data_IF_351588998277
#
_entry.id   IF_351588998277
#
_cell.length_a   1.000
_cell.length_b   1.000
_cell.length_c   1.000
_cell.angle_alpha   90.00
_cell.angle_beta   90.00
_cell.angle_gamma   90.00
#
_symmetry.space_group_name_H-M   'P 1'
#
loop_
_entity.id
_entity.type
_entity.pdbx_description
1 polymer ?
#
# COMPACT_ATOMS: atom_id res chain seq x y z
N UNK A 1 16.69 -11.72 -27.58
CA UNK A 1 15.63 -11.21 -27.04
C UNK A 1 14.72 -12.78 -26.08
N UNK A 2 14.85 -13.04 -24.51
CA UNK A 2 13.85 -14.21 -24.43
C UNK A 2 12.39 -13.98 -24.03
N UNK A 3 11.67 -14.47 -24.97
CA UNK A 3 10.23 -14.49 -24.92
C UNK A 3 9.56 -15.41 -24.68
N UNK A 4 10.33 -16.40 -23.47
CA UNK A 4 9.48 -17.26 -23.00
C UNK A 4 10.08 -17.49 -21.47
N UNK A 5 9.86 -17.94 -20.40
CA UNK A 5 10.73 -18.37 -19.38
C UNK A 5 11.11 -19.76 -19.87
N UNK A 6 11.34 -20.37 -21.05
CA UNK A 6 12.16 -21.58 -21.12
C UNK A 6 13.32 -21.59 -20.70
N UNK A 7 14.15 -20.32 -21.67
CA UNK A 7 15.89 -20.05 -21.33
C UNK A 7 16.03 -20.65 -19.53
N UNK A 8 15.33 -20.18 -18.56
CA UNK A 8 15.68 -20.11 -17.38
C UNK A 8 15.28 -22.01 -16.64
N UNK A 9 15.04 -22.23 -17.56
CA UNK A 9 14.67 -24.28 -17.30
C UNK A 9 13.04 -24.19 -16.74
N UNK A 10 13.10 -25.68 -16.56
CA UNK A 10 11.81 -26.51 -16.27
C UNK A 10 12.03 -26.07 -14.86
N UNK A 11 12.77 -26.16 -13.97
CA UNK A 11 12.51 -25.84 -12.43
C UNK A 11 12.25 -25.00 -11.71
N UNK A 12 12.62 -23.64 -12.81
CA UNK A 12 12.35 -22.40 -12.53
C UNK A 12 10.94 -22.15 -12.81
N UNK A 13 9.96 -22.71 -14.11
CA UNK A 13 8.97 -22.47 -14.30
C UNK A 13 7.78 -23.58 -13.28
N UNK A 14 8.07 -24.52 -12.78
CA UNK A 14 7.40 -25.41 -11.88
C UNK A 14 7.73 -24.59 -10.41
N UNK A 15 8.81 -23.65 -10.15
CA UNK A 15 8.50 -22.83 -8.95
C UNK A 15 7.94 -21.63 -9.13
N UNK A 16 7.94 -20.95 -10.34
CA UNK A 16 7.11 -19.76 -10.76
C UNK A 16 4.97 -20.19 -10.54
N UNK A 17 5.35 -21.06 -11.28
CA UNK A 17 3.56 -21.53 -10.75
C UNK A 17 3.26 -21.77 -9.72
N UNK A 18 4.21 -22.88 -8.63
CA UNK A 18 3.73 -23.22 -7.33
C UNK A 18 4.05 -21.72 -6.78
N UNK A 19 4.71 -20.30 -6.84
CA UNK A 19 4.49 -19.81 -6.14
C UNK A 19 3.36 -18.56 -6.59
N UNK A 20 2.72 -18.80 -8.00
CA UNK A 20 1.59 -17.97 -8.06
C UNK A 20 0.28 -18.75 -7.36
N UNK A 21 0.40 -19.88 -6.89
CA UNK A 21 -0.92 -20.57 -6.21
C UNK A 21 -0.52 -20.93 -5.04
N UNK A 22 -0.17 -20.59 -3.76
CA UNK A 22 0.84 -20.26 -2.49
C UNK A 22 0.90 -18.91 -1.75
N UNK A 23 1.39 -18.00 -3.41
CA UNK A 23 1.75 -16.42 -2.90
C UNK A 23 0.87 -15.46 -3.46
N UNK A 24 -0.14 -15.04 -2.88
CA UNK A 24 -1.59 -14.45 -3.05
C UNK A 24 -0.96 -13.25 -3.60
N UNK A 25 0.07 -12.51 -2.94
CA UNK A 25 0.26 -10.88 -2.84
C UNK A 25 1.30 -11.18 -4.04
N UNK A 26 1.94 -12.11 -4.79
CA UNK A 26 2.97 -12.40 -6.18
C UNK A 26 1.69 -12.53 -6.79
N UNK A 27 1.22 -13.17 -6.60
CA UNK A 27 -0.23 -13.47 -7.75
C UNK A 27 -0.67 -12.32 -8.14
N UNK A 28 -1.31 -11.36 -7.19
CA UNK A 28 -1.98 -10.33 -7.34
C UNK A 28 -1.20 -9.15 -8.45
N UNK A 29 0.07 -9.57 -8.12
CA UNK A 29 1.20 -8.07 -8.61
C UNK A 29 1.43 -8.97 -10.02
N UNK A 30 1.11 -10.36 -10.34
CA UNK A 30 1.89 -10.16 -12.09
C UNK A 30 0.31 -10.92 -13.06
N UNK A 31 -0.37 -11.73 -11.82
CA UNK A 31 -1.51 -12.66 -12.87
C UNK A 31 -2.15 -11.68 -14.22
N UNK A 32 -2.11 -10.21 -14.06
CA UNK A 32 -3.26 -9.80 -15.52
C UNK A 32 -2.03 -9.59 -16.20
N UNK A 33 -0.66 -9.43 -16.01
CA UNK A 33 0.00 -9.26 -16.99
C UNK A 33 1.10 -10.50 -17.92
N UNK A 34 0.72 -11.41 -16.45
CA UNK A 34 1.34 -12.97 -16.98
C UNK A 34 0.73 -13.69 -18.12
N UNK A 35 1.21 -14.00 -19.38
CA UNK A 35 0.76 -14.26 -20.20
C UNK A 35 1.36 -16.19 -20.51
N UNK A 36 0.03 -16.92 -20.47
CA UNK A 36 0.64 -18.47 -20.68
C UNK A 36 1.34 -19.05 -21.49
N UNK A 37 1.62 -18.28 -22.72
CA UNK A 37 2.26 -18.32 -24.00
C UNK A 37 4.03 -17.77 -23.21
N UNK A 38 4.30 -17.36 -22.22
CA UNK A 38 5.82 -17.48 -21.48
C UNK A 38 5.98 -18.34 -21.14
N UNK A 39 5.50 -19.80 -21.10
CA UNK A 39 5.91 -20.88 -20.23
C UNK A 39 5.93 -21.66 -21.89
N UNK A 40 6.64 -22.72 -21.90
CA UNK A 40 7.58 -23.39 -23.15
C UNK A 40 6.71 -25.01 -22.79
N UNK A 41 6.88 -25.44 -21.66
CA UNK A 41 5.44 -26.79 -21.60
C UNK A 41 4.30 -26.16 -21.74
N UNK A 42 3.22 -26.84 -22.76
CA UNK A 42 1.91 -26.84 -22.73
C UNK A 42 1.18 -27.20 -21.62
N UNK A 43 1.43 -28.03 -20.77
CA UNK A 43 1.00 -28.23 -19.95
C UNK A 43 1.31 -27.26 -18.41
N UNK A 44 1.90 -26.67 -18.71
CA UNK A 44 2.52 -25.34 -18.02
C UNK A 44 1.49 -23.93 -18.33
N UNK A 45 1.31 -24.39 -19.66
CA UNK A 45 0.39 -22.94 -20.58
C UNK A 45 -1.11 -23.41 -19.96
N UNK A 46 -1.62 -24.38 -20.03
CA UNK A 46 -2.90 -25.01 -19.57
C UNK A 46 -3.11 -24.60 -17.85
N UNK A 47 -1.86 -25.17 -17.25
CA UNK A 47 -2.48 -24.98 -15.53
C UNK A 47 -2.21 -23.44 -15.56
N UNK A 48 -1.37 -22.08 -15.82
CA UNK A 48 -1.32 -20.91 -15.60
C UNK A 48 -2.61 -20.56 -16.49
N UNK A 49 -3.07 -21.24 -17.33
CA UNK A 49 -4.37 -20.70 -17.62
C UNK A 49 -5.85 -20.76 -17.24
N UNK A 50 -6.07 -21.94 -16.21
CA UNK A 50 -6.76 -22.46 -15.18
C UNK A 50 -6.77 -21.50 -14.64
N UNK A 51 -5.37 -21.14 -13.74
CA UNK A 51 -4.98 -20.12 -12.70
C UNK A 51 -5.69 -18.76 -13.33
N UNK A 52 -5.60 -18.09 -14.53
CA UNK A 52 -5.96 -16.65 -14.83
C UNK A 52 -7.42 -17.01 -14.98
N UNK A 53 -8.03 -18.11 -15.55
CA UNK A 53 -9.76 -17.94 -15.54
C UNK A 53 -10.10 -17.84 -14.54
N UNK A 54 -9.85 -19.07 -12.92
CA UNK A 54 -10.42 -18.54 -12.28
C UNK A 54 -9.96 -17.85 -11.44
N UNK A 55 -8.91 -16.58 -11.76
CA UNK A 55 -8.85 -15.23 -10.87
C UNK A 55 -9.39 -14.27 -11.57
N UNK A 56 -9.73 -14.38 -12.71
CA UNK A 56 -10.69 -13.82 -13.82
C UNK A 56 -12.19 -13.80 -12.67
N UNK A 57 -12.85 -15.01 -12.70
CA UNK A 57 -14.50 -15.32 -12.49
C UNK A 57 -14.61 -15.19 -11.07
N UNK A 58 -13.10 -15.38 -9.90
CA UNK A 58 -13.79 -15.43 -8.56
C UNK A 58 -12.62 -14.28 -8.02
N UNK A 59 -11.61 -13.75 -8.40
CA UNK A 59 -10.93 -13.04 -7.80
C UNK A 59 -9.49 -13.26 -6.40
N UNK A 60 -9.73 -14.52 -6.97
CA UNK A 60 -8.97 -15.07 -6.25
C UNK A 60 -7.95 -16.24 -6.68
N UNK A 61 -7.04 -16.85 -6.25
CA UNK A 61 -5.91 -17.84 -6.63
C UNK A 61 -6.76 -19.16 -6.07
N UNK A 62 -6.94 -20.23 -7.12
CA UNK A 62 -7.05 -21.48 -6.85
C UNK A 62 -6.08 -22.22 -5.81
N UNK A 63 -6.93 -22.74 -4.91
CA UNK A 63 -5.46 -24.30 -4.78
C UNK A 63 -5.43 -24.91 -5.58
N UNK A 64 -4.20 -25.70 -4.82
CA UNK A 64 -4.04 -27.18 -5.79
C UNK A 64 -5.47 -28.19 -5.44
N UNK A 65 -5.52 -28.44 -4.71
CA UNK A 65 -6.97 -29.39 -4.45
C UNK A 65 -7.91 -28.19 -5.94
N UNK A 66 -8.47 -27.45 -5.72
CA UNK A 66 -9.26 -26.77 -6.84
C UNK A 66 -8.69 -27.11 -8.50
N UNK A 67 -7.59 -26.79 -8.21
CA UNK A 67 -6.43 -27.11 -9.94
C UNK A 67 -7.05 -28.80 -10.22
N UNK A 68 -6.93 -29.40 -8.94
CA UNK A 68 -6.93 -30.89 -9.19
C UNK A 68 -8.45 -31.47 -9.81
N UNK A 69 -9.83 -30.82 -8.60
CA UNK A 69 -10.92 -30.41 -9.35
C UNK A 69 -11.30 -29.92 -11.04
N UNK A 70 -10.63 -28.88 -11.03
CA UNK A 70 -10.82 -28.11 -12.55
C UNK A 70 -10.40 -28.94 -13.40
N UNK A 71 -9.15 -29.08 -13.49
CA UNK A 71 -8.81 -30.95 -14.27
C UNK A 71 -9.32 -31.82 -14.49
N UNK A 72 -9.75 -32.42 -13.51
CA UNK A 72 -11.15 -33.55 -13.66
C UNK A 72 -11.73 -33.02 -14.60
N UNK A 73 -13.02 -31.95 -14.13
CA UNK A 73 -14.13 -31.31 -15.26
C UNK A 73 -13.60 -30.91 -16.20
N UNK A 74 -12.58 -29.99 -16.42
CA UNK A 74 -12.70 -29.22 -17.82
C UNK A 74 -11.71 -30.51 -18.81
N UNK A 75 -10.90 -31.10 -18.17
CA UNK A 75 -9.97 -31.94 -19.42
C UNK A 75 -10.94 -33.12 -20.04
N UNK A 76 -10.88 -32.85 -20.73
CA UNK A 76 -12.04 -34.11 -21.54
C UNK A 76 -11.04 -35.72 -21.96
N UNK A 77 -9.84 -35.10 -22.04
CA UNK A 77 -8.62 -36.69 -22.69
C UNK A 77 -8.08 -37.34 -21.01
N UNK A 78 -8.27 -38.65 -21.11
CA UNK A 78 -8.01 -39.36 -19.63
C UNK A 78 -6.26 -38.98 -19.77
N UNK A 79 -5.88 -39.12 -20.81
CA UNK A 79 -4.23 -38.88 -20.72
C UNK A 79 -3.68 -37.91 -20.63
N UNK A 80 -4.09 -36.72 -21.13
CA UNK A 80 -3.88 -35.11 -20.87
C UNK A 80 -4.28 -34.55 -19.07
N UNK A 81 -5.54 -35.28 -19.13
CA UNK A 81 -5.59 -35.34 -17.86
C UNK A 81 -5.07 -35.63 -16.39
N UNK A 82 -4.25 -37.36 -16.63
CA UNK A 82 -3.44 -37.65 -15.93
C UNK A 82 -2.05 -36.82 -16.06
N UNK A 83 -1.85 -36.44 -17.21
CA UNK A 83 -0.34 -35.43 -17.31
C UNK A 83 -0.15 -34.22 -16.36
N UNK A 84 -1.50 -33.63 -16.36
CA UNK A 84 -1.74 -32.63 -15.75
C UNK A 84 -1.79 -32.59 -14.22
N UNK A 85 -2.43 -33.71 -13.43
CA UNK A 85 -2.29 -34.01 -12.49
C UNK A 85 -0.89 -34.16 -11.63
N UNK A 86 -0.05 -35.31 -12.90
CA UNK A 86 1.32 -35.56 -12.20
C UNK A 86 2.05 -34.30 -12.44
N UNK A 87 1.88 -33.64 -13.17
CA UNK A 87 2.32 -32.12 -13.19
C UNK A 87 1.97 -31.25 -12.04
N UNK A 88 0.98 -30.55 -11.74
CA UNK A 88 0.38 -30.82 -10.39
C UNK A 88 0.73 -31.04 -9.28
N UNK A 89 0.92 -32.29 -8.92
CA UNK A 89 2.08 -32.96 -7.70
C UNK A 89 3.16 -32.41 -7.56
N UNK A 90 3.92 -32.50 -9.13
CA UNK A 90 5.01 -31.58 -8.98
C UNK A 90 5.65 -30.61 -8.73
N UNK A 91 4.79 -29.83 -8.97
CA UNK A 91 4.71 -28.30 -8.76
C UNK A 91 4.27 -27.92 -7.11
N UNK A 92 3.49 -29.06 -6.76
CA UNK A 92 3.23 -28.81 -5.16
C UNK A 92 4.27 -29.19 -4.13
N UNK A 93 5.31 -30.44 -4.86
CA UNK A 93 6.27 -31.11 -4.15
C UNK A 93 7.56 -30.76 -4.19
N UNK A 94 7.56 -29.03 -4.61
CA UNK A 94 8.93 -28.49 -5.59
C UNK A 94 9.63 -27.93 -4.08
N UNK A 95 10.75 -27.58 -4.11
CA UNK A 95 11.32 -27.56 -2.80
C UNK A 95 11.27 -25.65 -3.02
N UNK A 96 10.93 -25.30 -1.37
CA UNK A 96 11.27 -23.82 -1.17
C UNK A 96 12.37 -22.82 -1.36
N UNK A 97 13.48 -23.30 -1.61
CA UNK A 97 14.93 -22.85 -1.83
C UNK A 97 14.84 -21.61 -3.16
N UNK A 98 15.07 -20.53 -2.84
CA UNK A 98 15.27 -19.45 -3.84
C UNK A 98 14.13 -19.19 -4.91
N UNK A 99 12.95 -19.21 -4.17
CA UNK A 99 11.66 -18.56 -4.57
C UNK A 99 11.80 -17.52 -4.59
N UNK A 100 12.15 -16.66 -3.95
CA UNK A 100 12.54 -14.90 -4.18
C UNK A 100 13.38 -14.34 -4.97
N UNK A 101 14.50 -15.75 -5.43
CA UNK A 101 14.88 -15.13 -6.79
C UNK A 101 13.84 -15.07 -8.06
N UNK A 102 12.88 -16.37 -8.17
CA UNK A 102 12.21 -16.39 -8.89
C UNK A 102 10.88 -15.35 -9.10
N UNK A 103 10.48 -14.94 -7.70
CA UNK A 103 9.74 -13.90 -7.53
C UNK A 103 10.49 -12.58 -8.60
N UNK A 104 11.49 -12.56 -8.61
CA UNK A 104 12.26 -10.94 -8.91
C UNK A 104 12.53 -11.28 -10.72
N UNK A 105 12.78 -12.39 -10.56
CA UNK A 105 12.80 -12.95 -12.44
C UNK A 105 11.87 -12.83 -12.74
N UNK A 106 10.44 -13.44 -12.55
CA UNK A 106 9.09 -13.16 -13.50
C UNK A 106 8.95 -11.90 -13.05
N UNK A 107 8.57 -11.45 -12.13
CA UNK A 107 8.38 -9.78 -12.35
C UNK A 107 9.07 -8.86 -13.33
N UNK A 108 10.49 -9.02 -13.31
CA UNK A 108 11.45 -8.43 -14.72
C UNK A 108 11.31 -8.57 -15.49
N UNK A 109 11.27 -9.99 -15.88
CA UNK A 109 10.67 -10.63 -17.04
C UNK A 109 9.52 -9.97 -17.73
N UNK A 110 8.03 -9.64 -17.34
CA UNK A 110 6.61 -9.28 -17.40
C UNK A 110 6.88 -8.03 -17.42
N UNK A 111 7.33 -7.58 -16.82
CA UNK A 111 7.70 -5.91 -16.45
C UNK A 111 7.86 -5.24 -18.29
N UNK A 112 9.42 -6.29 -18.52
CA UNK A 112 9.81 -6.35 -19.91
C UNK A 112 8.87 -6.67 -20.68
N UNK A 113 8.12 -7.44 -21.05
CA UNK A 113 7.25 -8.07 -21.88
C UNK A 113 6.11 -6.48 -22.43
N UNK A 114 5.30 -6.48 -20.71
CA UNK A 114 4.41 -5.10 -21.22
C UNK A 114 5.34 -3.87 -21.12
N UNK A 115 6.05 -3.66 -21.09
CA UNK A 115 7.22 -2.80 -22.10
C UNK A 115 6.86 -2.40 -23.54
N UNK A 116 7.85 -3.94 -23.57
CA UNK A 116 7.86 -4.21 -25.20
C UNK A 116 6.51 -4.03 -26.09
N UNK A 117 5.62 -4.74 -25.24
CA UNK A 117 3.78 -4.41 -25.93
C UNK A 117 3.41 -2.98 -26.03
N UNK A 118 3.94 -2.31 -25.24
CA UNK A 118 3.44 -0.88 -24.93
C UNK A 118 4.33 0.19 -25.99
N UNK A 119 5.83 -0.51 -25.86
CA UNK A 119 6.28 0.20 -27.60
C UNK A 119 6.34 -0.12 -28.85
N UNK A 120 5.62 -1.39 -29.02
CA UNK A 120 5.04 -1.73 -30.43
C UNK A 120 3.87 -1.07 -30.60
N UNK A 121 2.79 -0.76 -29.67
CA UNK A 121 1.77 -0.10 -30.02
C UNK A 121 1.70 1.22 -29.79
N UNK A 122 2.87 2.32 -29.55
CA UNK A 122 2.93 3.40 -28.95
C UNK A 122 3.69 3.76 -30.73
N UNK A 123 4.53 2.95 -31.52
CA UNK A 123 5.09 3.01 -32.32
C UNK A 123 3.84 2.86 -33.65
N UNK A 124 3.12 2.16 -33.60
CA UNK A 124 2.17 2.33 -34.27
C UNK A 124 1.14 3.08 -34.44
N UNK A 125 0.50 3.81 -32.77
CA UNK A 125 0.11 4.80 -32.53
C UNK A 125 1.20 6.55 -33.73
N UNK A 126 2.23 6.28 -33.28
CA UNK A 126 2.97 7.43 -33.97
C UNK A 126 2.92 7.65 -35.23
N UNK A 127 3.29 6.31 -36.12
CA UNK A 127 3.56 5.66 -37.42
C UNK A 127 2.04 5.89 -37.80
N UNK A 128 1.09 6.03 -37.38
CA UNK A 128 -0.50 6.70 -38.29
C UNK A 128 -0.46 8.21 -37.98
N UNK A 129 0.33 8.52 -36.71
CA UNK A 129 0.04 10.75 -36.50
C UNK A 129 -1.46 10.70 -35.88
N UNK A 130 -1.74 9.62 -34.88
CA UNK A 130 -3.21 9.80 -34.22
C UNK A 130 -2.83 10.14 -32.61
N UNK A 131 -2.73 11.51 -32.56
CA UNK A 131 -2.51 12.37 -31.79
C UNK A 131 -3.53 12.43 -30.28
N UNK A 132 -4.78 12.16 -30.34
CA UNK A 132 -5.87 11.44 -30.32
C UNK A 132 -5.72 10.43 -29.23
N UNK A 133 -4.49 9.78 -29.62
CA UNK A 133 -4.30 8.37 -28.58
C UNK A 133 -3.11 8.61 -27.58
N UNK A 134 -2.58 9.80 -27.71
CA UNK A 134 -0.89 10.22 -26.68
C UNK A 134 -1.92 9.63 -25.55
N UNK A 135 -2.84 10.29 -24.88
CA UNK A 135 -2.91 10.12 -23.42
C UNK A 135 -3.03 8.58 -23.50
N UNK A 136 -3.55 8.27 -23.76
CA UNK A 136 -3.79 6.41 -23.58
C UNK A 136 -2.49 5.62 -23.60
N UNK A 137 -1.49 6.31 -24.75
CA UNK A 137 0.03 6.11 -24.44
C UNK A 137 0.44 6.33 -22.85
N UNK A 138 0.58 7.69 -22.36
CA UNK A 138 1.06 7.86 -21.25
C UNK A 138 0.67 6.91 -19.58
N UNK A 139 -0.98 6.70 -20.17
CA UNK A 139 -1.61 5.31 -19.03
C UNK A 139 -0.75 4.03 -19.45
N UNK A 140 -0.65 3.69 -20.53
CA UNK A 140 -0.03 2.50 -20.72
C UNK A 140 1.47 2.32 -20.51
N UNK A 141 2.22 3.38 -20.31
CA UNK A 141 3.38 3.38 -19.74
C UNK A 141 3.29 3.34 -18.53
N UNK A 142 2.57 3.78 -17.69
CA UNK A 142 3.34 4.24 -16.51
C UNK A 142 2.06 2.93 -15.87
N UNK A 143 1.26 1.81 -16.18
CA UNK A 143 0.38 1.14 -15.95
C UNK A 143 2.19 -0.71 -15.71
N UNK A 144 2.30 -0.33 -17.45
CA UNK A 144 3.64 -1.00 -17.22
C UNK A 144 4.65 -1.10 -16.61
N UNK A 145 5.19 -0.02 -15.96
CA UNK A 145 6.01 0.64 -15.01
C UNK A 145 5.71 0.07 -14.19
N UNK A 146 4.06 -0.03 -13.31
CA UNK A 146 3.94 -0.06 -12.37
C UNK A 146 3.44 -1.86 -11.93
N UNK A 147 4.22 -2.94 -13.00
CA UNK A 147 4.27 -4.38 -12.95
C UNK A 147 4.78 -4.36 -12.03
N UNK A 148 4.19 -5.07 -10.54
CA UNK A 148 5.48 -5.85 -9.69
C UNK A 148 5.42 -4.92 -8.25
N UNK A 149 4.94 -4.05 -8.91
CA UNK A 149 4.40 -2.78 -7.47
C UNK A 149 3.62 -3.18 -6.87
N UNK A 150 3.25 -3.82 -5.41
CA UNK A 150 2.03 -4.20 -4.76
C UNK A 150 1.88 -2.94 -4.05
N UNK A 151 0.64 -2.41 -4.59
CA UNK A 151 0.22 -1.47 -3.42
C UNK A 151 -0.12 -1.47 -2.17
N UNK A 152 0.99 -0.78 -1.65
CA UNK A 152 0.59 -0.90 -0.05
C UNK A 152 -0.48 -0.71 0.63
N UNK A 153 -0.84 0.19 -0.37
CA UNK A 153 -2.11 0.73 0.11
C UNK A 153 -3.28 -0.59 0.57
N UNK A 154 -3.26 -1.97 0.18
CA UNK A 154 -3.69 -2.91 0.62
C UNK A 154 -3.02 -4.25 0.85
N UNK A 155 -2.04 -3.64 1.87
CA UNK A 155 -1.92 -4.41 3.09
C UNK A 155 -3.03 -4.82 3.58
N UNK A 156 -3.30 -6.15 3.35
CA UNK A 156 -4.38 -7.38 4.23
C UNK A 156 -3.92 -6.50 5.95
N UNK A 157 -4.73 -5.72 6.20
CA UNK A 157 -4.79 -5.60 7.68
C UNK A 157 -4.16 -6.31 8.77
N UNK A 158 -4.66 -7.22 8.36
CA UNK A 158 -5.27 -8.62 9.30
C UNK A 158 -4.04 -9.72 9.20
N UNK A 159 -3.41 -9.88 8.07
CA UNK A 159 -2.08 -11.22 8.29
C UNK A 159 -0.88 -9.99 8.25
N UNK A 160 -0.94 -8.54 8.40
CA UNK A 160 0.28 -8.52 9.22
C UNK A 160 0.25 -7.16 10.24
N UNK A 161 -0.86 -7.67 11.48
CA UNK A 161 -1.43 -7.31 12.32
C UNK A 161 0.13 -6.87 13.38
N UNK A 162 0.59 -7.41 13.55
CA UNK A 162 2.00 -7.65 14.65
C UNK A 162 2.91 -6.24 13.88
N UNK A 163 2.98 -6.23 12.82
CA UNK A 163 3.84 -5.56 12.04
C UNK A 163 3.39 -3.71 11.78
N UNK A 164 1.77 -4.00 11.85
CA UNK A 164 1.61 -2.29 11.30
C UNK A 164 1.38 -1.69 12.73
N UNK A 165 1.31 -2.42 13.66
CA UNK A 165 1.26 -2.63 15.29
C UNK A 165 2.56 -2.28 15.72
N UNK A 166 3.74 -2.65 14.99
CA UNK A 166 5.03 -2.42 15.73
C UNK A 166 5.93 -1.06 14.62
N UNK A 167 5.57 -0.90 13.67
CA UNK A 167 5.88 0.42 12.93
C UNK A 167 4.82 1.34 13.48
N UNK A 168 5.65 2.48 14.04
CA UNK A 168 4.94 3.69 14.39
C UNK A 168 4.95 4.29 12.94
N UNK A 169 4.21 4.70 12.12
CA UNK A 169 4.21 5.43 10.68
C UNK A 169 2.96 6.26 11.26
N UNK A 170 3.44 6.69 12.45
CA UNK A 170 2.16 8.15 12.99
C UNK A 170 3.64 9.41 12.90
N UNK A 171 4.00 9.52 12.39
CA UNK A 171 4.99 10.59 12.63
C UNK A 171 4.47 12.07 13.11
N UNK A 172 4.44 11.99 14.39
CA UNK A 172 3.55 12.60 15.24
C UNK A 172 4.12 13.49 15.35
N UNK A 173 3.49 15.25 15.48
CA UNK A 173 3.95 16.57 15.94
C UNK A 173 3.49 16.50 17.06
N UNK A 174 4.98 17.10 17.76
CA UNK A 174 4.39 17.10 19.30
C UNK A 174 3.50 18.42 19.63
N UNK A 175 2.89 18.89 20.32
CA UNK A 175 1.79 19.70 20.22
C UNK A 175 2.20 20.40 21.78
N UNK A 176 3.71 20.15 21.96
CA UNK A 176 4.52 21.13 23.09
C UNK A 176 3.93 21.07 25.01
N UNK A 177 3.06 20.01 24.88
CA UNK A 177 2.67 19.91 26.35
C UNK A 177 3.23 18.36 26.44
N UNK A 178 3.92 18.40 27.21
CA UNK A 178 4.87 17.16 27.53
C UNK A 178 4.12 15.79 28.21
N UNK A 179 3.15 16.41 28.99
CA UNK A 179 2.03 15.31 29.58
C UNK A 179 1.00 14.78 28.50
N UNK A 180 0.57 15.65 28.02
CA UNK A 180 -0.04 15.00 26.52
C UNK A 180 0.72 14.75 25.50
N UNK A 181 1.86 15.12 24.73
CA UNK A 181 2.64 14.45 24.06
C UNK A 181 3.16 13.23 24.25
N UNK A 182 3.41 12.55 25.69
CA UNK A 182 3.52 11.48 26.08
C UNK A 182 2.31 10.57 26.06
N UNK A 183 1.41 10.65 26.57
CA UNK A 183 -0.10 10.08 26.76
C UNK A 183 -0.48 9.71 25.11
N UNK A 184 0.04 10.54 24.00
CA UNK A 184 -0.56 10.57 22.62
C UNK A 184 1.03 9.92 21.67
N UNK A 185 1.83 9.61 22.69
CA UNK A 185 2.93 8.58 21.87
C UNK A 185 3.78 9.27 20.82
N UNK A 186 4.16 10.71 21.31
CA UNK A 186 4.82 11.89 20.38
C UNK A 186 4.00 12.92 20.53
N UNK A 187 2.50 13.15 20.01
CA UNK A 187 1.68 14.13 19.75
C UNK A 187 0.76 13.58 18.80
N UNK A 188 0.24 14.44 18.06
CA UNK A 188 -0.75 14.46 17.13
C UNK A 188 0.14 14.18 15.70
N UNK A 189 -0.76 12.98 14.86
CA UNK A 189 -0.56 12.38 13.66
C UNK A 189 -0.97 13.10 12.27
N UNK A 190 -0.96 13.07 11.00
CA UNK A 190 -1.34 13.26 9.81
C UNK A 190 -3.03 12.64 10.14
N UNK A 191 -4.37 13.23 10.18
CA UNK A 191 -5.30 12.27 9.58
C UNK A 191 -5.94 12.59 11.16
N UNK A 192 -5.12 12.70 12.40
CA UNK A 192 -5.37 12.18 13.59
C UNK A 192 -6.18 13.51 14.00
N UNK A 193 -7.34 13.81 15.01
CA UNK A 193 -8.05 15.03 15.62
C UNK A 193 -7.98 14.71 17.27
N UNK A 194 -7.55 15.81 17.56
CA UNK A 194 -7.29 16.15 18.96
C UNK A 194 -8.77 17.12 19.44
N UNK A 195 -8.82 16.57 20.42
CA UNK A 195 -10.76 17.62 20.72
C UNK A 195 -10.40 17.61 22.34
N UNK A 196 -10.47 18.86 22.90
CA UNK A 196 -10.17 19.03 24.05
C UNK A 196 -11.42 20.19 24.76
N UNK A 197 -12.30 18.69 25.62
CA UNK A 197 -13.01 19.12 26.35
C UNK A 197 -13.46 19.50 27.62
N UNK A 198 -13.26 20.96 27.93
CA UNK A 198 -12.97 21.76 29.21
C UNK A 198 -14.16 22.74 29.71
N UNK A 199 -14.76 22.49 30.86
CA UNK A 199 -15.84 23.73 31.13
C UNK A 199 -15.66 24.83 30.76
N UNK A 200 -16.22 26.36 31.13
CA UNK A 200 -16.31 26.93 31.08
C UNK A 200 -15.39 27.73 32.17
N UNK A 201 -15.19 28.46 32.30
CA UNK A 201 -13.83 29.18 33.29
C UNK A 201 -13.07 28.34 33.57
N UNK A 202 -12.15 27.73 32.95
CA UNK A 202 -11.23 26.15 33.15
C UNK A 202 -9.89 26.65 32.90
N UNK A 203 -9.48 27.89 32.13
CA UNK A 203 -8.39 28.44 30.69
C UNK A 203 -8.49 27.78 29.94
N UNK A 204 -9.80 27.44 29.05
CA UNK A 204 -9.50 26.40 27.75
C UNK A 204 -9.44 27.62 26.59
N UNK A 205 -9.68 28.99 27.14
CA UNK A 205 -9.11 29.81 26.38
C UNK A 205 -9.98 31.42 26.69
N UNK A 206 -9.26 32.68 26.66
CA UNK A 206 -9.64 33.53 26.91
C UNK A 206 -9.34 34.73 25.48
N UNK A 207 -10.07 35.75 25.72
CA UNK A 207 -10.61 36.46 24.56
C UNK A 207 -9.01 37.72 24.88
N UNK A 208 -8.34 38.02 23.79
CA UNK A 208 -7.36 39.37 24.11
C UNK A 208 -7.47 40.10 25.27
N UNK A 209 -9.01 41.10 25.12
CA UNK A 209 -9.49 41.79 26.05
C UNK A 209 -9.54 41.26 27.39
N UNK A 210 -9.40 40.11 27.87
CA UNK A 210 -9.63 39.30 29.12
C UNK A 210 -8.67 40.25 30.06
N UNK A 211 -8.44 40.53 31.13
CA UNK A 211 -7.76 41.14 32.22
C UNK A 211 -7.14 39.95 32.91
N UNK A 212 -5.58 39.79 32.91
CA UNK A 212 -4.59 39.26 34.07
C UNK A 212 -3.86 39.96 34.78
N UNK A 213 -4.27 39.11 35.76
CA UNK A 213 -3.35 40.01 37.05
C UNK A 213 -1.37 39.71 37.19
N UNK A 214 -1.01 40.90 37.37
CA UNK A 214 -0.03 40.87 36.93
C UNK A 214 0.95 41.32 38.25
N UNK A 215 2.32 41.50 38.57
CA UNK A 215 2.51 42.00 39.67
C UNK A 215 2.57 43.47 40.33
N UNK A 216 2.37 44.21 38.45
CA UNK A 216 2.36 45.29 38.59
C UNK A 216 0.48 46.15 38.30
N UNK A 217 -0.26 45.06 38.11
CA UNK A 217 -1.68 45.83 37.98
C UNK A 217 -2.20 44.32 37.01
N UNK A 218 -3.98 45.30 36.64
CA UNK A 218 -4.15 44.30 35.35
C UNK A 218 -3.83 44.51 34.49
N UNK A 219 -3.49 43.56 33.48
CA UNK A 219 -3.30 43.85 32.17
C UNK A 219 -3.34 43.21 30.90
N UNK A 220 -4.10 43.44 29.71
CA UNK A 220 -5.20 42.57 28.71
C UNK A 220 -4.40 41.41 28.67
N UNK A 221 -4.86 40.08 28.21
CA UNK A 221 -4.35 39.37 28.21
C UNK A 221 -3.14 38.96 26.53
N UNK A 222 -4.54 39.45 25.40
CA UNK A 222 -3.19 40.04 24.24
C UNK A 222 -2.31 41.01 24.62
N UNK A 223 -1.66 41.77 26.04
CA UNK A 223 -0.63 42.76 25.50
C UNK A 223 0.83 41.64 26.68
N UNK A 224 0.18 40.73 27.05
CA UNK A 224 1.30 39.55 28.04
C UNK A 224 2.03 39.03 26.90
N UNK A 225 3.83 38.50 27.58
CA UNK A 225 4.47 38.33 26.76
C UNK A 225 5.15 36.60 27.33
N UNK A 226 5.89 36.55 26.27
CA UNK A 226 6.78 35.51 27.16
C UNK A 226 7.70 35.54 28.16
N UNK A 227 7.82 35.58 29.11
CA UNK A 227 8.95 35.89 30.43
C UNK A 227 7.95 36.76 31.43
N UNK A 228 6.89 37.38 30.65
CA UNK A 228 5.88 38.44 32.16
C UNK A 228 5.68 37.07 33.37
N UNK A 229 5.54 38.26 33.86
CA UNK A 229 5.21 37.51 35.72
C UNK A 229 3.66 37.95 35.72
N UNK A 230 3.02 36.74 35.44
CA UNK A 230 1.49 36.87 36.42
C UNK A 230 1.55 36.22 38.05
N UNK A 231 0.09 36.90 38.42
CA UNK A 231 -0.43 36.12 39.23
C UNK A 231 -1.24 34.82 39.56
N UNK A 232 -1.06 33.79 40.02
CA UNK A 232 -1.33 32.58 39.78
C UNK A 232 -2.41 32.79 41.01
N UNK A 233 -3.43 31.93 40.69
CA UNK A 233 -4.67 31.13 41.32
C UNK A 233 -4.13 30.98 43.01
N UNK A 234 -2.69 30.29 43.45
CA UNK A 234 -2.90 30.33 44.28
C UNK A 234 -1.80 31.73 45.26
N UNK A 235 -2.19 32.49 44.01
CA UNK A 235 -1.85 34.44 44.73
C UNK A 235 -0.24 34.39 44.63
N UNK A 236 1.00 33.35 44.03
CA UNK A 236 2.19 33.36 43.86
C UNK A 236 2.57 34.30 42.33
N UNK A 237 3.86 34.50 41.89
CA UNK A 237 4.16 34.83 40.87
C UNK A 237 4.79 33.55 40.09
N UNK A 238 3.79 33.44 38.84
CA UNK A 238 4.48 32.33 37.49
C UNK A 238 4.79 33.07 36.62
N UNK A 239 5.92 32.72 35.66
CA UNK A 239 6.52 33.09 34.65
C UNK A 239 5.54 32.75 33.08
N UNK A 240 5.01 33.64 32.50
CA UNK A 240 4.54 32.97 31.23
C UNK A 240 5.45 32.91 29.99
N UNK A 241 5.46 30.82 30.10
CA UNK A 241 6.59 30.16 29.09
C UNK A 241 6.16 30.04 27.77
N UNK A 242 4.88 30.38 27.14
CA UNK A 242 4.25 30.58 26.50
C UNK A 242 2.70 31.22 25.71
N UNK A 243 2.77 31.41 24.84
CA UNK A 243 1.53 32.04 24.15
C UNK A 243 1.22 31.18 22.74
N UNK A 244 0.00 30.89 23.05
CA UNK A 244 -0.45 30.25 21.78
C UNK A 244 -1.64 31.11 21.72
N UNK A 245 -1.83 31.93 20.22
CA UNK A 245 -2.93 32.84 19.77
C UNK A 245 -3.81 31.68 18.70
N UNK A 246 -5.06 31.95 18.89
CA UNK A 246 -5.79 31.25 17.79
C UNK A 246 -6.16 31.99 16.80
N UNK A 247 -5.50 32.42 15.81
CA UNK A 247 -6.21 33.62 14.69
C UNK A 247 -7.65 33.14 13.89
N UNK A 248 -8.90 33.47 14.55
CA UNK A 248 -9.74 33.39 13.92
C UNK A 248 -9.70 34.01 12.90
N UNK A 249 -9.81 33.55 11.43
CA UNK A 249 -10.11 34.65 10.19
C UNK A 249 -11.77 33.93 9.99
N UNK A 250 -12.36 35.34 10.60
CA UNK A 250 -13.58 35.45 10.43
C UNK A 250 -14.76 35.33 11.46
N UNK A 251 -15.78 35.86 11.95
CA UNK A 251 -16.34 35.67 13.18
C UNK A 251 -17.59 34.83 12.45
N UNK A 252 -17.45 33.27 12.30
CA UNK A 252 -18.62 32.50 12.21
C UNK A 252 -18.51 31.35 12.74
N UNK A 253 -18.84 31.22 13.69
CA UNK A 253 -19.39 29.83 14.65
C UNK A 253 -20.81 29.16 13.87
N UNK A 254 -21.01 28.15 13.42
CA UNK A 254 -21.80 27.59 13.41
C UNK A 254 -21.67 26.03 14.34
#
# INVERSE_FOLDING_TARGET
SDKNFGYLGNTFQIQLINQLIINRDFARAIIDVLDSKYFDNQYFKIITQMIKEYYVKYESVPTFETLDQLTRSEISSDSARKIVLDTLTQIRDVSFEGHQFVIEKALKFCKQQELQKVMTKAQKIIDKGDFESYDQLEEMVNKALQVGEIDEAEHDVFTNLDQVLDEDYRHPIPMGIIGIDNLLKGGLAKGELGVILAPTGVGKSLPNSEPVLTPKGWVKMGDIKIGDKIIGSDGNQQYVIGIFGFFSVNDYFI
#
